data_IF_836875316466
#
_entry.id   IF_836875316466
#
_cell.length_a   1.000
_cell.length_b   1.000
_cell.length_c   1.000
_cell.angle_alpha   90.00
_cell.angle_beta   90.00
_cell.angle_gamma   90.00
#
_symmetry.space_group_name_H-M   'P 1'
#
loop_
_entity.id
_entity.type
_entity.pdbx_description
1 polymer ?
#
# COMPACT_ATOMS: atom_id res chain seq x y z
N UNK A 1 -6.67 -12.03 3.98
CA UNK A 1 -6.98 -10.84 4.45
C UNK A 1 -5.91 -10.31 5.36
N UNK A 2 -5.49 -9.21 4.98
CA UNK A 2 -4.79 -8.09 5.38
C UNK A 2 -5.14 -7.20 6.06
N UNK A 3 -5.63 -7.49 7.34
CA UNK A 3 -5.72 -6.17 8.31
C UNK A 3 -4.38 -5.07 8.57
N UNK A 4 -4.10 -3.74 7.78
CA UNK A 4 -2.99 -3.13 7.48
C UNK A 4 -2.76 -2.50 8.75
N UNK A 5 -3.79 -2.14 9.42
CA UNK A 5 -3.59 -1.28 11.03
C UNK A 5 -3.08 -2.17 11.86
N UNK A 6 -3.45 -3.81 11.69
CA UNK A 6 -2.79 -4.31 12.93
C UNK A 6 -1.39 -5.09 12.50
N UNK A 7 -1.37 -5.16 11.21
CA UNK A 7 0.12 -5.72 10.15
C UNK A 7 0.91 -4.51 10.81
N UNK A 8 1.25 -3.22 10.35
CA UNK A 8 1.82 -2.16 11.40
C UNK A 8 2.47 -1.93 12.46
N UNK A 9 1.10 -2.17 13.40
CA UNK A 9 1.55 -2.57 14.73
C UNK A 9 2.58 -3.57 15.21
N UNK A 10 2.37 -4.43 14.66
CA UNK A 10 2.78 -5.93 15.40
C UNK A 10 4.24 -5.31 14.41
N UNK A 11 4.48 -5.43 12.99
CA UNK A 11 5.41 -5.28 12.31
C UNK A 11 6.74 -4.21 13.01
N UNK A 12 6.28 -2.62 12.96
CA UNK A 12 6.61 -1.94 13.49
C UNK A 12 7.04 -1.84 15.21
N UNK A 13 6.43 -2.89 15.80
CA UNK A 13 6.10 -3.28 17.71
C UNK A 13 5.54 -2.08 18.15
N UNK A 14 4.76 -1.29 17.36
CA UNK A 14 4.28 -0.25 17.72
C UNK A 14 3.07 0.03 18.35
N UNK A 15 2.58 0.86 19.58
CA UNK A 15 0.67 0.58 20.12
C UNK A 15 0.92 1.61 19.26
N UNK A 16 -0.63 1.71 18.42
CA UNK A 16 -0.92 2.54 17.81
C UNK A 16 -2.13 3.76 18.48
N UNK A 17 -2.03 3.00 20.37
CA UNK A 17 -2.70 4.23 21.54
C UNK A 17 -1.87 4.65 22.10
N UNK A 18 -0.28 4.65 21.79
CA UNK A 18 0.86 5.86 22.14
C UNK A 18 0.86 6.25 20.82
N UNK A 19 0.72 8.12 21.25
CA UNK A 19 0.79 8.89 20.49
C UNK A 19 2.32 9.16 19.85
N UNK A 20 3.41 9.02 20.71
CA UNK A 20 4.66 9.17 20.65
C UNK A 20 5.21 8.18 19.77
N UNK A 21 4.31 7.06 19.16
CA UNK A 21 4.77 6.30 18.08
C UNK A 21 3.89 6.39 17.16
N UNK A 22 3.09 7.35 17.00
CA UNK A 22 2.18 7.36 15.70
C UNK A 22 2.92 7.38 14.53
N UNK A 23 4.35 7.89 14.22
CA UNK A 23 5.10 8.41 12.84
C UNK A 23 5.53 6.54 12.74
N UNK A 24 5.46 5.96 13.21
CA UNK A 24 5.70 3.97 13.03
C UNK A 24 4.95 3.60 12.33
N UNK A 25 3.52 4.25 12.66
CA UNK A 25 2.05 3.57 12.19
C UNK A 25 1.99 3.56 10.60
N UNK A 26 2.93 4.59 10.24
CA UNK A 26 2.41 4.84 8.64
C UNK A 26 2.65 3.52 7.80
N UNK A 27 1.77 3.22 7.18
CA UNK A 27 1.23 2.34 6.18
C UNK A 27 2.15 1.99 5.08
N UNK A 28 3.18 3.21 5.50
CA UNK A 28 4.11 3.29 3.96
C UNK A 28 5.58 3.09 4.64
N UNK A 29 5.61 2.14 5.77
CA UNK A 29 6.24 1.23 6.15
C UNK A 29 7.49 0.48 5.43
N UNK A 30 8.56 0.46 4.91
CA UNK A 30 9.45 -0.22 4.19
C UNK A 30 8.98 -1.88 4.60
N UNK A 31 9.29 -1.75 5.56
CA UNK A 31 9.12 -3.41 6.64
C UNK A 31 7.52 -3.59 6.50
N UNK A 32 6.54 -3.40 6.61
CA UNK A 32 5.42 -3.85 6.20
C UNK A 32 4.80 -4.06 4.89
N UNK A 33 5.57 -2.79 3.94
CA UNK A 33 5.02 -3.16 2.57
C UNK A 33 6.32 -4.95 1.83
N UNK A 34 6.86 -4.56 2.44
CA UNK A 34 7.81 -6.52 2.30
C UNK A 34 6.67 -7.54 3.23
N UNK A 35 6.73 -7.22 4.42
CA UNK A 35 5.34 -8.23 5.00
C UNK A 35 4.08 -8.89 3.91
N UNK A 36 3.70 -7.38 3.47
CA UNK A 36 2.65 -7.77 2.30
C UNK A 36 3.40 -8.38 1.22
N UNK A 37 4.06 -8.29 0.40
CA UNK A 37 5.04 -9.30 -0.41
C UNK A 37 4.93 -9.96 -0.53
N UNK A 38 5.25 -10.53 0.52
CA UNK A 38 6.04 -12.33 1.26
C UNK A 38 4.07 -12.78 1.06
N UNK A 39 3.56 -12.40 2.05
CA UNK A 39 1.92 -12.76 2.46
C UNK A 39 1.51 -12.85 0.35
N UNK A 40 1.72 -12.28 -0.42
CA UNK A 40 1.48 -11.77 -1.60
C UNK A 40 2.25 -13.13 -2.60
N UNK A 41 3.15 -13.39 -2.59
CA UNK A 41 4.79 -14.71 -2.93
C UNK A 41 4.01 -15.56 -2.92
N UNK A 42 3.42 -16.12 -1.30
CA UNK A 42 2.97 -17.43 -0.68
C UNK A 42 1.67 -17.55 -1.42
N UNK A 43 0.64 -16.10 -1.31
CA UNK A 43 -0.70 -16.55 -2.25
C UNK A 43 -0.48 -17.10 -3.66
N UNK A 44 0.95 -16.43 -4.09
CA UNK A 44 0.95 -16.43 -5.94
C UNK A 44 1.14 -18.08 -5.84
N UNK A 45 2.51 -18.73 -5.09
CA UNK A 45 2.82 -20.00 -5.05
C UNK A 45 1.83 -21.35 -4.82
N UNK A 46 0.58 -20.62 -3.79
CA UNK A 46 -0.35 -21.59 -3.47
C UNK A 46 -1.82 -21.90 -3.92
N UNK A 47 -1.91 -20.35 -5.05
CA UNK A 47 -3.17 -20.60 -6.13
C UNK A 47 -4.12 -19.32 -5.21
N UNK A 48 -4.12 -18.61 -4.11
CA UNK A 48 -4.62 -18.19 -2.84
C UNK A 48 -4.78 -16.82 -3.29
N UNK A 49 -5.96 -15.92 -3.43
CA UNK A 49 -5.72 -14.77 -3.72
C UNK A 49 -5.49 -14.22 -2.08
N UNK A 50 -4.88 -12.94 -1.98
CA UNK A 50 -4.63 -12.00 -1.28
C UNK A 50 -5.21 -10.49 -1.17
N UNK A 51 -6.49 -9.76 -0.33
CA UNK A 51 -6.96 -9.16 0.11
C UNK A 51 -6.27 -7.70 0.73
N UNK A 52 -6.33 -6.82 1.22
CA UNK A 52 -6.65 -6.32 2.12
C UNK A 52 -7.33 -5.24 2.37
N UNK A 53 -7.53 -4.94 4.03
CA UNK A 53 -8.40 -4.69 4.26
C UNK A 53 -8.32 -3.22 5.19
N UNK A 54 -9.14 -1.95 5.68
CA UNK A 54 -8.56 -1.48 6.71
C UNK A 54 -8.16 0.00 5.93
N UNK A 55 -7.57 0.88 6.47
CA UNK A 55 -7.22 2.32 5.75
C UNK A 55 -6.53 2.64 4.64
N UNK A 56 -5.28 1.89 4.38
CA UNK A 56 -4.57 1.25 3.68
C UNK A 56 -4.84 1.29 2.11
N UNK A 57 -6.10 0.55 1.99
CA UNK A 57 -6.62 0.18 0.78
C UNK A 57 -7.53 1.31 -0.13
N UNK A 58 -8.32 2.42 1.19
CA UNK A 58 -8.84 3.22 0.37
C UNK A 58 -7.54 4.88 0.39
N UNK A 59 -6.63 4.40 0.19
CA UNK A 59 -5.34 5.25 0.27
C UNK A 59 -5.30 5.40 -2.08
N UNK A 60 -5.41 6.37 -2.80
CA UNK A 60 -4.99 6.02 -4.27
C UNK A 60 -3.91 5.68 -4.22
N UNK A 61 -3.28 6.50 -3.55
CA UNK A 61 -1.46 6.00 -4.17
C UNK A 61 -1.18 4.95 -3.77
N UNK A 62 -1.26 4.54 -2.13
CA UNK A 62 -0.66 3.34 -1.88
C UNK A 62 -1.18 1.78 -2.45
N UNK A 63 -2.80 2.07 -3.03
CA UNK A 63 -3.56 1.32 -3.46
C UNK A 63 -3.18 0.76 -4.79
N UNK A 64 -2.40 1.68 -5.36
CA UNK A 64 -1.12 1.10 -6.51
C UNK A 64 0.13 0.54 -6.21
N UNK A 65 0.94 0.47 -5.15
CA UNK A 65 1.38 0.11 -4.51
C UNK A 65 1.66 -1.33 -4.12
N UNK A 66 0.00 -1.24 -3.73
CA UNK A 66 -0.22 -2.77 -2.84
C UNK A 66 -1.04 -3.68 -4.36
N UNK A 67 -1.93 -3.05 -5.31
CA UNK A 67 -1.63 -3.67 -6.64
C UNK A 67 -0.32 -4.53 -6.91
N UNK A 68 0.45 -3.28 -7.08
CA UNK A 68 2.17 -3.55 -7.80
C UNK A 68 2.52 -5.22 -6.95
N UNK A 69 2.54 -5.10 -5.62
CA UNK A 69 2.71 -6.29 -4.66
C UNK A 69 1.99 -7.73 -5.13
N UNK A 70 0.89 -7.56 -5.39
CA UNK A 70 0.31 -8.84 -5.88
C UNK A 70 -1.13 -8.98 -4.97
N UNK A 71 -1.35 -8.01 -4.45
CA UNK A 71 -2.89 -7.91 -3.65
C UNK A 71 -3.98 -7.69 -4.65
N UNK A 72 -4.94 -8.90 -4.30
CA UNK A 72 -5.81 -9.56 -5.30
C UNK A 72 -7.43 -8.05 -5.46
N UNK A 73 -7.57 -8.00 -4.05
CA UNK A 73 -8.66 -6.91 -3.52
C UNK A 73 -8.22 -5.77 -2.75
N UNK A 74 -9.02 -4.85 -2.93
CA UNK A 74 -8.68 -3.87 -1.59
C UNK A 74 -10.28 -3.29 -1.42
N UNK A 75 -10.52 -3.43 -0.07
CA UNK A 75 -11.59 -2.80 1.17
C UNK A 75 -11.51 -1.56 1.44
N UNK A 76 -12.63 -1.00 1.43
CA UNK A 76 -12.23 0.69 1.98
C UNK A 76 -13.55 1.03 2.48
N UNK A 77 -13.68 2.31 3.06
CA UNK A 77 -14.88 2.89 3.13
C UNK A 77 -15.39 3.48 1.82
N UNK A 78 -17.13 3.32 1.75
CA UNK A 78 -17.27 3.61 0.23
C UNK A 78 -16.96 5.14 -0.72
N UNK A 79 -16.65 6.30 0.35
CA UNK A 79 -16.70 7.56 -0.06
C UNK A 79 -14.99 7.23 -0.94
N UNK A 80 -14.30 6.24 -0.72
CA UNK A 80 -12.79 5.90 -1.32
C UNK A 80 -12.60 5.13 -2.58
N UNK A 81 -13.73 4.34 -2.71
CA UNK A 81 -13.77 3.88 -3.78
C UNK A 81 -13.55 4.43 -5.23
N UNK A 82 -14.11 5.45 -5.54
CA UNK A 82 -14.15 5.98 -6.85
C UNK A 82 -12.65 6.69 -6.87
N UNK A 83 -12.17 7.49 -6.36
CA UNK A 83 -10.73 7.16 -6.11
C UNK A 83 -9.80 6.55 -6.34
N UNK A 84 -9.92 6.05 -5.82
CA UNK A 84 -8.99 4.71 -5.99
C UNK A 84 -8.90 3.69 -7.05
N UNK A 85 -9.95 3.68 -7.56
CA UNK A 85 -10.97 3.27 -8.89
C UNK A 85 -10.31 4.11 -10.31
N UNK A 86 -10.53 5.77 -9.95
CA UNK A 86 -9.30 6.67 -10.84
C UNK A 86 -8.11 6.36 -10.84
N UNK A 87 -7.62 5.91 -9.73
CA UNK A 87 -5.91 5.29 -10.00
C UNK A 87 -5.54 4.74 -10.72
N UNK A 88 -6.29 3.61 -10.36
CA UNK A 88 -6.21 2.04 -10.92
C UNK A 88 -5.99 2.09 -12.26
N UNK A 89 -7.36 3.46 -13.24
CA UNK A 89 -7.84 2.97 -14.76
C UNK A 89 -6.56 3.86 -15.39
N UNK A 90 -5.78 4.63 -14.18
CA UNK A 90 -4.77 5.54 -14.81
C UNK A 90 -3.28 4.79 -14.98
N UNK A 91 -3.06 3.98 -14.75
CA UNK A 91 -1.88 3.19 -14.30
C UNK A 91 -2.10 1.66 -14.90
N UNK A 92 -0.99 0.83 -15.36
CA UNK A 92 -0.91 -0.56 -15.63
C UNK A 92 -0.16 -0.87 -14.53
N UNK A 93 -0.05 -2.11 -15.07
CA UNK A 93 0.18 -3.38 -13.67
C UNK A 93 1.81 -2.93 -13.59
N UNK A 94 2.33 -2.88 -15.03
CA UNK A 94 4.28 -2.59 -15.10
C UNK A 94 4.42 -1.59 -14.17
N UNK A 95 3.65 -0.68 -14.36
CA UNK A 95 3.71 0.92 -13.45
C UNK A 95 3.53 0.58 -11.93
N UNK A 96 2.80 -0.29 -11.49
CA UNK A 96 2.06 -0.32 -10.50
C UNK A 96 3.46 -1.37 -9.81
N UNK A 97 4.11 -2.12 -10.36
CA UNK A 97 5.00 -3.00 -9.99
C UNK A 97 6.34 -2.40 -9.73
N UNK A 98 6.48 -1.43 -10.79
CA UNK A 98 7.87 -0.72 -10.35
C UNK A 98 7.54 0.49 -9.05
N UNK A 99 6.50 1.21 -9.02
CA UNK A 99 6.29 1.67 -7.66
C UNK A 99 6.04 1.04 -6.42
N UNK A 100 5.92 -0.17 -6.76
CA UNK A 100 5.97 -1.33 -5.15
C UNK A 100 7.39 -1.49 -5.28
N UNK A 101 8.25 -1.77 -6.28
CA UNK A 101 10.02 -1.61 -6.00
C UNK A 101 10.26 -0.76 -5.23
N UNK A 102 9.79 0.16 -5.60
CA UNK A 102 10.94 1.81 -5.29
C UNK A 102 10.19 2.43 -3.93
N UNK A 103 8.64 1.58 -3.83
CA UNK A 103 8.32 1.83 -1.76
C UNK A 103 9.04 0.68 -1.24
N UNK A 104 9.27 -0.81 -1.24
CA UNK A 104 9.98 -2.00 -0.79
C UNK A 104 11.32 -1.21 -0.35
N UNK A 105 11.98 -0.86 -1.60
CA UNK A 105 13.27 -0.52 -1.59
C UNK A 105 13.83 1.13 -1.02
N UNK A 106 12.84 1.61 -0.42
CA UNK A 106 13.21 3.25 -0.01
C UNK A 106 13.76 2.57 1.82
N UNK A 107 14.23 3.66 1.82
CA UNK A 107 15.45 3.87 3.63
C UNK A 107 14.01 3.82 4.20
N UNK A 108 12.48 4.77 4.16
CA UNK A 108 11.38 5.23 4.95
C UNK A 108 10.63 5.26 4.20
N UNK A 109 9.44 5.70 4.99
CA UNK A 109 8.10 5.57 4.55
C UNK A 109 7.56 7.02 3.66
N UNK A 110 8.75 8.26 4.29
CA UNK A 110 8.58 9.42 3.32
C UNK A 110 8.92 9.38 2.17
N UNK A 111 10.12 9.24 2.17
CA UNK A 111 11.07 8.99 0.86
C UNK A 111 10.06 7.51 -0.14
N UNK A 112 9.92 6.35 0.36
CA UNK A 112 9.00 5.65 -0.13
C UNK A 112 7.99 6.39 -0.76
N UNK A 113 7.20 7.32 -0.69
CA UNK A 113 5.70 7.58 -1.31
C UNK A 113 6.71 8.86 -1.77
N UNK A 114 7.40 9.63 -1.78
CA UNK A 114 8.10 10.73 -2.69
C UNK A 114 8.15 10.11 -3.96
N UNK A 115 9.06 9.09 -3.67
CA UNK A 115 9.79 8.28 -5.24
C UNK A 115 8.67 7.71 -5.47
N UNK A 116 7.39 6.88 -5.13
CA UNK A 116 5.73 6.65 -6.09
C UNK A 116 6.12 7.86 -6.40
N UNK A 117 5.33 8.95 -5.94
CA UNK A 117 4.63 10.05 -6.49
C UNK A 117 5.85 10.61 -7.78
N UNK A 118 6.88 10.15 -7.81
CA UNK A 118 7.19 10.76 -9.26
C UNK A 118 6.96 9.72 -10.77
N UNK A 119 6.10 8.64 -10.18
CA UNK A 119 5.81 7.88 -11.43
C UNK A 119 4.13 7.60 -11.46
N UNK A 120 3.56 8.41 -11.05
CA UNK A 120 2.16 9.18 -11.02
C UNK A 120 1.92 9.66 -12.55
N UNK A 121 0.74 9.20 -12.87
CA UNK A 121 0.23 9.64 -13.93
C UNK A 121 -0.25 11.45 -13.89
N UNK A 122 0.04 13.15 -14.29
CA UNK A 122 -0.18 13.81 -13.92
C UNK A 122 -1.63 14.18 -13.31
N UNK A 123 -2.44 13.71 -14.01
CA UNK A 123 -4.16 13.37 -13.80
C UNK A 123 -4.18 13.08 -12.25
N UNK A 124 -3.68 12.31 -11.54
CA UNK A 124 -3.71 11.37 -10.29
C UNK A 124 -3.17 12.84 -8.98
N UNK A 125 -2.60 13.73 -9.50
CA UNK A 125 -2.65 14.60 -8.78
C UNK A 125 -4.03 15.43 -7.95
N UNK A 126 -4.57 15.31 -8.84
CA UNK A 126 -6.32 16.11 -8.68
C UNK A 126 -6.65 14.81 -7.67
N UNK A 127 -6.04 13.71 -7.12
CA UNK A 127 -7.18 12.86 -6.16
C UNK A 127 -6.62 12.72 -5.05
N UNK A 128 -5.47 13.43 -5.12
CA UNK A 128 -4.68 13.48 -3.73
C UNK A 128 -4.08 14.57 -2.80
#
# INVERSE_FOLDING_TARGET
SIGTNDLTQYTMAADRLDGNLATLLNPWQPAVLEMIRTACNGGRATGKPIGVCGEAGGDPLLALVLTGLGVASLSMAPSKVNAVRAALRMHDLATCQQMAAFAVDAPNAKEGRENVLKLVAPAMLDLL
#
